data_IF_394008282356
#
_entry.id   IF_394008282356
#
_cell.length_a   1.000
_cell.length_b   1.000
_cell.length_c   1.000
_cell.angle_alpha   90.00
_cell.angle_beta   90.00
_cell.angle_gamma   90.00
#
_symmetry.space_group_name_H-M   'P 1'
#
loop_
_entity.id
_entity.type
_entity.pdbx_description
1 polymer ?
#
# COMPACT_ATOMS: atom_id res chain seq x y z
N UNK A 1 -6.24 -16.26 29.75
CA UNK A 1 -7.81 -15.29 28.76
C UNK A 1 -7.96 -16.84 27.95
N UNK A 2 -9.19 -16.76 27.69
CA UNK A 2 -9.96 -18.08 26.65
C UNK A 2 -9.89 -17.28 25.14
N UNK A 3 -9.17 -18.42 24.32
CA UNK A 3 -9.63 -17.99 22.78
C UNK A 3 -11.15 -17.62 22.98
N UNK A 4 -10.82 -16.88 21.90
CA UNK A 4 -12.99 -16.99 20.99
C UNK A 4 -13.07 -16.77 19.67
N UNK A 5 -13.11 -17.74 19.10
CA UNK A 5 -13.63 -17.69 17.82
C UNK A 5 -15.38 -16.89 17.52
N UNK A 6 -15.01 -15.67 16.65
CA UNK A 6 -16.13 -14.94 16.13
C UNK A 6 -16.28 -15.44 14.74
N UNK A 7 -15.82 -16.24 13.87
CA UNK A 7 -16.33 -16.42 12.31
C UNK A 7 -16.59 -17.85 12.16
N UNK A 8 -17.34 -18.62 12.01
CA UNK A 8 -17.46 -19.78 11.74
C UNK A 8 -17.68 -20.51 10.32
N UNK A 9 -17.17 -19.42 9.46
CA UNK A 9 -17.59 -20.30 7.75
C UNK A 9 -16.55 -20.65 7.31
N UNK A 10 -16.92 -21.99 6.74
CA UNK A 10 -15.54 -22.49 6.15
C UNK A 10 -13.95 -22.35 5.26
N UNK A 11 -14.14 -20.74 5.61
CA UNK A 11 -12.99 -20.13 4.26
C UNK A 11 -12.44 -19.57 5.01
N UNK A 12 -10.86 -19.06 4.93
CA UNK A 12 -9.99 -17.94 5.09
C UNK A 12 -10.75 -16.49 5.32
N UNK A 13 -9.97 -15.83 6.50
CA UNK A 13 -10.30 -14.79 7.01
C UNK A 13 -8.96 -14.16 7.11
N UNK A 14 -8.40 -13.51 6.61
CA UNK A 14 -7.06 -12.96 6.63
C UNK A 14 -6.84 -11.63 6.60
N UNK A 15 -6.55 -11.40 8.00
CA UNK A 15 -6.05 -10.29 8.75
C UNK A 15 -4.35 -9.23 7.69
N UNK A 16 -4.56 -8.47 7.46
CA UNK A 16 -3.49 -7.86 7.54
C UNK A 16 -2.45 -7.66 8.84
N UNK A 17 -1.43 -7.47 8.26
CA UNK A 17 -0.14 -7.33 9.64
C UNK A 17 -0.25 -6.37 10.90
N UNK A 18 -1.25 -4.85 9.82
CA UNK A 18 -1.64 -4.16 11.08
C UNK A 18 -2.91 -2.88 10.20
N UNK A 19 -3.36 -2.20 11.14
CA UNK A 19 -4.47 -1.44 11.32
C UNK A 19 -5.62 -2.40 10.64
N UNK A 20 -6.16 -3.49 11.62
CA UNK A 20 -7.44 -3.87 10.95
C UNK A 20 -8.37 -3.64 11.83
N UNK A 21 -8.59 -2.98 13.25
CA UNK A 21 -9.32 -2.69 13.53
C UNK A 21 -9.69 -1.49 13.44
N UNK A 22 -11.55 -1.01 13.44
CA UNK A 22 -11.93 0.39 13.67
C UNK A 22 -11.63 0.53 15.00
N UNK A 23 -11.64 2.61 14.77
CA UNK A 23 -11.01 2.67 16.12
C UNK A 23 -12.26 2.38 17.26
N UNK A 24 -13.53 2.36 17.07
CA UNK A 24 -14.45 1.99 18.07
C UNK A 24 -14.25 0.64 18.64
N UNK A 25 -12.84 -0.03 18.08
CA UNK A 25 -12.47 -1.57 18.47
C UNK A 25 -14.02 -2.09 17.86
N UNK A 26 -14.45 -2.16 17.23
CA UNK A 26 -15.90 -3.02 17.27
C UNK A 26 -15.43 -3.70 16.17
N UNK A 27 -15.34 -3.87 15.16
CA UNK A 27 -15.05 -4.04 14.04
C UNK A 27 -13.55 -4.65 13.73
N UNK A 28 -13.56 -5.79 13.31
CA UNK A 28 -12.14 -6.33 12.32
C UNK A 28 -12.45 -6.58 11.11
N UNK A 29 -11.32 -5.74 10.08
CA UNK A 29 -11.59 -6.11 8.50
C UNK A 29 -10.54 -6.71 8.33
N UNK A 30 -11.13 -8.10 7.24
CA UNK A 30 -10.06 -8.58 6.72
C UNK A 30 -10.81 -9.39 5.13
N UNK A 31 -9.60 -10.05 4.45
CA UNK A 31 -9.84 -10.53 2.92
C UNK A 31 -10.01 -11.91 3.18
N UNK A 32 -10.33 -13.16 2.30
CA UNK A 32 -10.59 -13.86 2.24
C UNK A 32 -9.81 -14.70 1.38
N UNK A 33 -8.73 -14.46 0.90
CA UNK A 33 -7.48 -15.25 0.39
C UNK A 33 -7.41 -16.71 0.82
N UNK A 34 -6.45 -17.53 0.52
CA UNK A 34 -6.52 -18.49 0.86
C UNK A 34 -5.43 -19.15 1.55
N UNK A 35 -4.45 -17.79 1.06
CA UNK A 35 -3.16 -17.41 1.50
C UNK A 35 -2.73 -16.23 1.85
N UNK A 36 -1.49 -15.70 1.96
CA UNK A 36 -0.78 -14.35 2.14
C UNK A 36 -0.20 -14.11 0.79
N UNK A 37 0.14 -15.23 0.17
CA UNK A 37 0.90 -15.70 -1.38
C UNK A 37 0.17 -15.72 -2.42
N UNK A 38 -1.40 -16.14 -2.39
CA UNK A 38 -2.06 -15.85 -3.47
C UNK A 38 -3.01 -14.94 -3.29
N UNK A 39 -3.57 -14.07 -4.19
CA UNK A 39 -4.23 -12.31 -4.43
C UNK A 39 -5.68 -13.21 -5.81
N UNK A 40 -6.60 -13.78 -4.95
CA UNK A 40 -7.94 -14.23 -5.45
C UNK A 40 -9.24 -13.69 -4.94
N UNK A 41 -8.67 -13.48 -4.45
CA UNK A 41 -10.12 -12.66 -2.80
C UNK A 41 -11.11 -11.65 -3.95
N UNK A 42 -12.49 -12.22 -4.10
CA UNK A 42 -13.53 -11.69 -4.48
C UNK A 42 -13.81 -10.16 -3.49
N UNK A 43 -13.84 -10.31 -2.28
CA UNK A 43 -14.62 -9.57 -1.09
C UNK A 43 -13.72 -8.87 -0.19
N UNK A 44 -13.71 -7.67 -0.02
CA UNK A 44 -13.20 -7.20 1.66
C UNK A 44 -13.93 -6.93 2.51
N UNK A 45 -13.96 -7.90 3.69
CA UNK A 45 -15.09 -7.71 4.25
C UNK A 45 -14.50 -7.10 5.42
N UNK A 46 -15.73 -7.44 7.38
CA UNK A 46 -15.44 -7.03 8.04
C UNK A 46 -16.69 -7.58 9.45
N UNK A 47 -15.64 -8.08 10.48
CA UNK A 47 -16.65 -8.80 11.47
C UNK A 47 -16.59 -8.03 12.72
N UNK A 48 -18.27 -8.31 13.21
CA UNK A 48 -17.94 -7.04 14.83
C UNK A 48 -17.76 -8.66 15.88
N UNK A 49 -16.85 -8.31 16.37
CA UNK A 49 -16.48 -8.99 17.31
C UNK A 49 -17.39 -9.23 18.49
N UNK A 50 -18.03 -8.21 19.15
CA UNK A 50 -19.38 -8.55 20.00
C UNK A 50 -19.82 -9.67 19.64
N UNK A 51 -20.83 -8.94 18.39
CA UNK A 51 -22.06 -10.23 18.13
C UNK A 51 -21.33 -11.36 16.90
N UNK A 52 -20.71 -11.20 16.00
CA UNK A 52 -20.02 -11.75 15.20
C UNK A 52 -20.70 -11.87 13.83
N UNK A 53 -21.76 -10.49 13.75
CA UNK A 53 -22.01 -10.13 12.36
C UNK A 53 -21.15 -9.67 11.15
N UNK A 54 -21.56 -10.41 10.43
CA UNK A 54 -20.35 -9.87 9.13
C UNK A 54 -21.10 -9.15 8.01
N UNK A 55 -20.24 -8.36 7.76
CA UNK A 55 -20.43 -7.20 6.33
C UNK A 55 -19.76 -7.16 5.20
N UNK A 56 -19.72 -7.64 3.89
CA UNK A 56 -19.08 -7.09 2.76
C UNK A 56 -18.80 -5.84 2.53
N UNK A 57 -18.14 -5.09 2.83
CA UNK A 57 -17.49 -3.80 2.33
C UNK A 57 -17.76 -3.45 0.93
N UNK A 58 -16.70 -4.63 0.66
CA UNK A 58 -16.70 -4.19 -1.38
C UNK A 58 -16.15 -5.53 -1.85
N UNK A 59 -16.96 -5.58 -3.39
CA UNK A 59 -17.35 -6.99 -3.71
C UNK A 59 -15.97 -6.80 -5.42
N UNK A 60 -15.03 -6.98 -5.87
CA UNK A 60 -14.88 -6.91 -6.88
C UNK A 60 -15.20 -7.37 -7.94
N UNK A 61 -15.58 -7.18 -9.20
CA UNK A 61 -15.83 -7.04 -9.79
C UNK A 61 -14.62 -6.89 -11.77
N UNK A 62 -15.69 -7.57 -12.79
CA UNK A 62 -14.49 -7.53 -13.92
C UNK A 62 -13.39 -8.37 -14.04
N UNK A 63 -13.62 -9.54 -13.72
CA UNK A 63 -12.50 -10.57 -13.07
C UNK A 63 -10.81 -9.66 -12.38
N UNK A 64 -11.41 -8.75 -11.55
CA UNK A 64 -10.43 -8.50 -10.42
C UNK A 64 -10.49 -9.32 -9.40
N UNK A 65 -9.95 -9.28 -8.08
CA UNK A 65 -9.11 -9.27 -6.73
C UNK A 65 -8.84 -8.36 -6.51
N UNK A 66 -9.18 -8.31 -4.79
CA UNK A 66 -9.11 -7.81 -3.73
C UNK A 66 -8.68 -8.14 -2.88
N UNK A 67 -7.63 -7.52 -1.70
CA UNK A 67 -6.96 -7.85 -0.88
C UNK A 67 -6.44 -6.96 0.26
N UNK A 68 -6.01 -7.77 1.28
CA UNK A 68 -4.63 -6.69 2.10
C UNK A 68 -5.17 -5.08 2.57
N UNK A 69 -6.36 -5.65 3.66
CA UNK A 69 -6.97 -4.42 3.78
C UNK A 69 -6.35 -4.07 4.87
N UNK A 70 -6.46 -2.29 5.37
CA UNK A 70 -5.97 -1.69 6.44
C UNK A 70 -6.95 -0.57 6.66
N UNK A 71 -7.40 -0.28 7.63
CA UNK A 71 -8.69 0.41 8.65
C UNK A 71 -7.96 1.99 8.66
N UNK A 72 -8.68 3.28 8.32
CA UNK A 72 -8.32 4.60 9.17
C UNK A 72 -9.02 4.50 10.19
N UNK A 73 -8.05 5.10 10.81
CA UNK A 73 -8.18 5.97 12.51
C UNK A 73 -9.66 6.10 12.78
N UNK A 74 -10.37 7.17 11.50
CA UNK A 74 -11.57 7.87 12.28
C UNK A 74 -12.96 6.85 11.84
N UNK A 75 -13.92 7.75 12.32
CA UNK A 75 -15.26 7.28 12.49
C UNK A 75 -15.79 8.08 11.87
N UNK A 76 -16.93 7.47 10.72
CA UNK A 76 -16.67 6.28 9.87
C UNK A 76 -15.69 6.01 9.44
N UNK A 77 -15.18 4.71 9.39
CA UNK A 77 -14.03 3.97 9.29
C UNK A 77 -14.06 4.10 7.67
N UNK A 78 -12.74 4.28 6.56
CA UNK A 78 -12.37 4.24 5.61
C UNK A 78 -11.46 3.07 5.46
N UNK A 79 -11.81 1.94 4.78
CA UNK A 79 -10.97 0.98 4.17
C UNK A 79 -9.99 0.91 2.92
N UNK A 80 -8.48 0.72 3.57
CA UNK A 80 -8.17 0.61 2.05
C UNK A 80 -7.30 -0.46 1.71
N UNK A 81 -7.24 -0.88 0.81
CA UNK A 81 -7.03 -2.36 0.10
C UNK A 81 -6.42 -2.31 -1.19
N UNK A 82 -5.48 -3.27 -1.49
CA UNK A 82 -4.88 -3.58 -2.75
C UNK A 82 -6.14 -4.19 -3.84
N UNK A 83 -5.99 -3.39 -5.18
CA UNK A 83 -7.13 -3.92 -6.19
C UNK A 83 -5.98 -4.44 -7.63
N UNK A 84 -6.42 -5.76 -7.76
CA UNK A 84 -5.76 -6.15 -9.21
C UNK A 84 -6.58 -5.18 -9.95
N UNK A 85 -5.91 -5.42 -11.33
CA UNK A 85 -6.52 -4.89 -12.71
C UNK A 85 -8.13 -5.14 -12.77
N UNK A 86 -8.77 -4.81 -13.52
CA UNK A 86 -9.62 -5.14 -13.86
C UNK A 86 -10.01 -5.46 -15.64
N UNK A 87 -10.80 -6.55 -15.68
CA UNK A 87 -10.75 -7.00 -17.12
C UNK A 87 -9.11 -7.42 -17.46
N UNK A 88 -8.61 -8.08 -16.66
CA UNK A 88 -7.34 -8.80 -16.91
C UNK A 88 -7.09 -9.25 -17.87
N UNK A 89 -6.19 -9.36 -19.12
CA UNK A 89 -5.84 -10.26 -20.36
C UNK A 89 -4.20 -10.74 -20.31
N UNK A 90 -3.77 -11.46 -21.67
CA UNK A 90 -2.56 -11.97 -21.45
C UNK A 90 -1.76 -11.41 -21.04
N UNK A 91 -1.54 -9.62 -21.54
CA UNK A 91 -0.40 -8.78 -20.86
C UNK A 91 -1.01 -7.85 -19.97
N UNK A 92 -1.92 -8.05 -19.25
CA UNK A 92 -2.09 -7.39 -18.39
C UNK A 92 -2.84 -7.96 -16.98
N UNK A 93 -2.45 -8.74 -16.30
CA UNK A 93 -2.58 -9.92 -14.86
C UNK A 93 -2.15 -9.05 -13.91
N UNK A 94 -2.84 -9.50 -12.81
CA UNK A 94 -2.00 -9.42 -11.47
C UNK A 94 -0.81 -9.65 -11.03
N UNK A 95 0.15 -8.23 -10.77
CA UNK A 95 1.59 -8.70 -10.91
C UNK A 95 1.66 -7.36 -9.66
N UNK A 96 2.89 -7.58 -8.85
CA UNK A 96 3.52 -6.30 -8.25
C UNK A 96 3.43 -5.02 -8.70
N UNK A 97 3.45 -4.84 -10.32
CA UNK A 97 3.48 -3.56 -10.77
C UNK A 97 2.07 -3.38 -11.87
N UNK A 98 0.92 -4.32 -11.48
CA UNK A 98 -0.49 -3.51 -12.19
C UNK A 98 -1.39 -3.94 -11.44
N UNK A 99 -1.15 -3.71 -10.22
CA UNK A 99 -1.82 -3.25 -8.88
C UNK A 99 -2.19 -2.20 -7.92
N UNK A 100 -3.43 -1.79 -7.96
CA UNK A 100 -3.58 -0.46 -7.27
C UNK A 100 -3.92 -0.13 -5.92
N UNK A 101 -4.07 0.85 -5.05
CA UNK A 101 -4.89 1.07 -4.14
C UNK A 101 -6.24 1.85 -4.42
N UNK A 102 -6.87 0.93 -3.62
CA UNK A 102 -8.13 1.57 -3.71
C UNK A 102 -8.91 2.24 -2.28
N UNK A 103 -9.47 3.40 -1.78
CA UNK A 103 -10.17 3.25 -0.59
C UNK A 103 -11.85 3.47 -0.74
N UNK A 104 -11.93 2.02 0.52
CA UNK A 104 -14.01 1.85 0.18
C UNK A 104 -13.93 2.51 1.34
N UNK A 105 -15.49 3.33 0.97
CA UNK A 105 -16.13 3.93 1.91
C UNK A 105 -17.86 4.07 1.35
N UNK A 106 -18.67 3.64 2.11
CA UNK A 106 -20.24 3.57 2.11
C UNK A 106 -20.30 2.65 0.56
N UNK A 107 -19.64 1.24 0.37
CA UNK A 107 -19.67 0.59 -0.52
C UNK A 107 -19.33 0.67 -1.34
N UNK A 108 -18.41 1.87 -2.13
CA UNK A 108 -18.36 2.37 -2.83
C UNK A 108 -16.73 2.50 -2.94
N UNK A 109 -16.13 1.95 -4.14
CA UNK A 109 -14.26 1.95 -3.98
C UNK A 109 -14.00 2.71 -5.11
N UNK A 110 -12.92 3.77 -4.54
CA UNK A 110 -12.55 5.11 -5.16
C UNK A 110 -10.84 4.95 -5.27
N UNK A 111 -10.22 5.05 -6.49
CA UNK A 111 -8.72 5.06 -6.98
C UNK A 111 -8.11 5.66 -5.88
N UNK A 112 -7.01 5.27 -4.80
CA UNK A 112 -6.01 6.37 -4.04
C UNK A 112 -5.39 6.96 -4.99
N UNK A 113 -4.45 5.98 -5.60
CA UNK A 113 -3.40 6.51 -6.83
C UNK A 113 -3.62 6.53 -8.19
N UNK A 114 -2.91 7.69 -8.81
CA UNK A 114 -3.49 7.75 -10.64
C UNK A 114 -2.39 6.70 -11.48
N UNK A 115 -2.41 6.24 -12.36
CA UNK A 115 -1.42 5.31 -12.96
C UNK A 115 -1.66 6.33 -14.62
N UNK A 116 -0.29 6.39 -14.54
CA UNK A 116 0.24 6.96 -16.04
C UNK A 116 1.35 6.53 -16.29
N UNK A 117 1.05 5.20 -17.73
CA UNK A 117 2.38 4.60 -18.03
C UNK A 117 3.29 5.23 -19.97
N UNK A 118 2.64 6.03 -19.64
CA UNK A 118 3.12 6.63 -21.47
C UNK A 118 3.21 8.15 -21.41
N UNK A 119 4.74 8.35 -21.63
CA UNK A 119 5.50 9.70 -21.53
C UNK A 119 5.10 10.65 -22.47
N UNK A 120 4.74 12.04 -21.99
CA UNK A 120 5.10 12.59 -20.99
C UNK A 120 4.26 12.21 -19.75
N UNK A 121 5.16 11.89 -18.57
CA UNK A 121 4.29 11.29 -17.42
C UNK A 121 3.82 12.76 -16.40
N UNK A 122 2.75 12.24 -15.94
CA UNK A 122 2.21 13.54 -15.29
C UNK A 122 2.29 13.44 -13.52
N UNK A 123 2.80 14.24 -13.41
CA UNK A 123 3.08 14.75 -11.66
C UNK A 123 2.24 14.13 -10.70
N UNK A 124 3.01 13.22 -9.73
CA UNK A 124 1.71 12.34 -8.58
C UNK A 124 1.02 11.17 -9.09
N UNK A 125 1.22 10.86 -10.59
CA UNK A 125 0.97 9.69 -11.15
C UNK A 125 1.78 8.46 -10.60
N UNK A 126 1.16 6.96 -10.46
CA UNK A 126 2.15 5.91 -10.54
C UNK A 126 2.68 5.71 -11.72
N UNK A 127 3.78 4.82 -12.07
CA UNK A 127 4.06 4.39 -13.41
C UNK A 127 3.57 2.54 -13.60
N UNK A 128 2.99 2.24 -12.12
CA UNK A 128 3.24 1.24 -11.87
C UNK A 128 2.13 0.51 -10.70
N UNK A 129 2.35 -0.82 -9.48
CA UNK A 129 1.82 -0.90 -9.13
C UNK A 129 2.25 -0.43 -7.24
N UNK A 130 1.32 -0.11 -6.58
CA UNK A 130 1.12 -0.26 -5.10
C UNK A 130 0.71 -1.59 -4.61
N UNK A 131 1.37 -1.52 -3.11
CA UNK A 131 0.63 -2.63 -2.18
C UNK A 131 1.26 -2.21 -0.94
N UNK A 132 0.13 -2.72 0.13
CA UNK A 132 -0.01 -2.57 1.54
C UNK A 132 -0.20 -1.11 1.34
N UNK A 133 -1.34 -0.48 1.78
CA UNK A 133 -1.55 0.95 1.99
C UNK A 133 -2.15 0.86 3.72
N UNK A 134 -1.13 2.39 4.21
CA UNK A 134 -1.27 1.90 5.64
C UNK A 134 -1.55 3.80 5.70
N UNK A 135 -2.29 3.84 6.27
CA UNK A 135 -3.16 5.19 7.12
C UNK A 135 -2.43 5.57 7.94
N UNK A 136 -1.68 7.11 7.72
CA UNK A 136 -0.94 7.83 8.70
C UNK A 136 -1.66 7.68 10.35
N UNK A 137 -1.47 8.37 11.19
CA UNK A 137 -1.91 8.33 12.43
C UNK A 137 -3.06 9.08 12.80
N UNK A 138 -3.12 10.29 11.88
CA UNK A 138 -4.52 11.05 11.47
C UNK A 138 -5.04 10.73 10.60
N UNK A 139 -4.96 9.38 9.76
CA UNK A 139 -5.96 9.14 8.61
C UNK A 139 -5.62 10.27 7.51
N UNK A 140 -5.30 11.25 7.26
CA UNK A 140 -4.96 12.20 6.10
C UNK A 140 -3.71 11.48 5.40
N UNK A 141 -2.99 10.84 5.44
CA UNK A 141 -1.97 10.39 4.24
C UNK A 141 -1.86 8.97 4.22
N UNK A 142 -1.04 8.29 3.17
CA UNK A 142 -1.33 6.44 3.16
C UNK A 142 0.35 6.58 2.98
N UNK A 143 0.90 5.70 3.48
CA UNK A 143 2.41 5.13 2.95
C UNK A 143 2.18 3.67 2.15
N UNK A 144 2.86 3.34 1.34
CA UNK A 144 2.72 1.79 0.24
C UNK A 144 4.09 1.50 -0.18
N UNK A 145 4.01 0.35 -0.07
CA UNK A 145 5.32 -0.06 -1.12
C UNK A 145 4.86 0.08 -2.57
N UNK A 146 5.81 -0.02 -3.54
CA UNK A 146 5.96 0.53 -4.91
C UNK A 146 6.93 -0.44 -5.87
N UNK A 147 6.08 -0.94 -7.16
CA UNK A 147 6.38 -1.42 -8.07
C UNK A 147 6.48 -1.18 -9.71
N UNK A 148 7.55 -0.58 -10.41
CA UNK A 148 7.39 0.12 -11.82
C UNK A 148 7.20 -0.45 -13.06
N UNK A 149 6.10 -0.35 -13.83
CA UNK A 149 5.81 -0.94 -14.78
C UNK A 149 6.49 -0.77 -16.17
N UNK A 150 6.29 0.49 -15.63
CA UNK A 150 7.76 1.07 -17.24
C UNK A 150 9.09 0.47 -16.75
N UNK A 151 9.51 0.20 -15.68
CA UNK A 151 10.60 0.13 -15.78
C UNK A 151 10.61 -1.99 -15.98
N UNK A 152 9.91 -2.12 -15.22
CA UNK A 152 9.84 -3.59 -15.38
C UNK A 152 9.97 -3.88 -17.11
N UNK A 153 8.87 -2.87 -17.90
CA UNK A 153 9.12 -3.44 -19.50
C UNK A 153 10.29 -3.16 -20.41
N UNK A 154 11.50 -2.05 -19.43
CA UNK A 154 12.61 -1.75 -19.90
C UNK A 154 13.20 -3.08 -19.40
N UNK A 155 13.33 -3.34 -18.24
CA UNK A 155 14.11 -4.29 -18.10
C UNK A 155 13.75 -5.12 -16.67
N UNK A 156 13.56 -6.39 -16.86
CA UNK A 156 12.93 -6.72 -15.62
C UNK A 156 13.63 -6.78 -14.18
N UNK A 157 14.73 -6.53 -14.21
CA UNK A 157 16.22 -6.06 -13.15
C UNK A 157 15.80 -4.62 -12.62
N UNK A 158 15.14 -4.08 -13.11
CA UNK A 158 14.69 -2.59 -12.77
C UNK A 158 13.52 -2.28 -12.43
N UNK A 159 12.56 -3.59 -12.31
CA UNK A 159 11.63 -3.37 -11.48
C UNK A 159 11.98 -3.98 -9.90
N UNK A 160 12.21 -2.72 -9.51
CA UNK A 160 12.67 -2.31 -7.78
C UNK A 160 11.82 -1.73 -6.77
N UNK A 161 11.47 -2.79 -6.05
CA UNK A 161 10.51 -2.56 -4.80
C UNK A 161 11.13 -0.90 -4.41
N UNK A 162 10.01 0.14 -4.20
CA UNK A 162 10.46 1.30 -3.80
C UNK A 162 9.29 1.19 -2.35
N UNK A 163 9.11 2.36 -1.55
CA UNK A 163 8.20 3.41 -0.99
C UNK A 163 8.10 4.37 -1.38
N UNK A 164 6.39 4.30 -0.92
CA UNK A 164 6.01 5.85 -1.39
C UNK A 164 5.08 6.03 -0.44
N UNK A 165 4.61 7.42 -0.62
CA UNK A 165 3.55 8.22 -0.01
C UNK A 165 2.50 9.00 -0.62
N UNK A 166 1.10 8.62 -0.43
CA UNK A 166 0.05 9.20 -0.85
C UNK A 166 -0.45 10.36 -0.28
N UNK A 167 -0.73 11.42 -0.61
CA UNK A 167 -1.07 12.81 -0.19
C UNK A 167 -2.21 13.53 -0.36
N UNK A 168 -2.99 13.56 0.64
CA UNK A 168 -4.27 14.52 -0.28
C UNK A 168 -3.99 15.81 -0.55
N UNK A 169 -3.10 16.28 -1.08
CA UNK A 169 -2.74 17.76 -2.25
C UNK A 169 -4.00 17.80 -3.15
N UNK A 170 -3.72 16.72 -3.81
CA UNK A 170 -5.16 17.17 -5.08
C UNK A 170 -5.67 15.73 -6.01
N UNK A 171 -6.65 15.41 -6.24
CA UNK A 171 -6.69 14.50 -6.94
C UNK A 171 -5.72 14.24 -8.40
N UNK A 172 -5.59 13.40 -8.96
CA UNK A 172 -4.24 13.19 -10.10
C UNK A 172 -5.36 12.87 -11.32
N UNK A 173 -5.34 13.40 -12.16
CA UNK A 173 -6.09 13.16 -13.95
C UNK A 173 -4.80 13.18 -14.80
N UNK A 174 -4.24 11.71 -15.27
CA UNK A 174 -3.80 12.28 -16.58
C UNK A 174 -4.14 11.98 -17.46
N UNK A 175 -4.10 12.34 -18.53
CA UNK A 175 -4.47 12.28 -20.19
C UNK A 175 -3.93 10.77 -20.55
N UNK A 176 -5.44 10.50 -20.37
CA UNK A 176 -5.09 8.88 -20.76
C UNK A 176 -4.77 8.19 -22.48
N UNK A 177 -3.83 7.55 -22.30
CA UNK A 177 -3.17 7.69 -24.14
C UNK A 177 -3.28 6.16 -23.87
N UNK A 178 -3.76 5.23 -22.67
CA UNK A 178 -2.80 3.92 -22.61
C UNK A 178 -4.44 2.94 -21.85
N UNK A 179 -5.01 2.09 -22.28
CA UNK A 179 -6.44 1.54 -21.79
C UNK A 179 -6.19 1.29 -19.89
N UNK A 180 -5.05 1.08 -19.65
CA UNK A 180 -4.48 0.73 -18.24
C UNK A 180 -4.78 2.07 -17.57
N UNK A 181 -4.08 3.22 -17.60
CA UNK A 181 -4.47 4.24 -17.15
C UNK A 181 -5.47 4.57 -16.35
N UNK A 182 -5.57 5.04 -15.47
CA UNK A 182 -6.58 5.55 -14.12
C UNK A 182 -6.06 6.46 -13.64
N UNK A 183 -7.19 7.42 -13.20
CA UNK A 183 -7.01 8.51 -12.14
C UNK A 183 -7.23 8.15 -10.70
N UNK A 184 -6.73 9.11 -9.75
CA UNK A 184 -6.30 9.30 -8.20
C UNK A 184 -6.84 10.04 -7.48
N UNK A 185 -7.36 9.96 -6.55
CA UNK A 185 -7.69 11.15 -5.54
C UNK A 185 -6.87 11.35 -4.88
N UNK A 186 -5.31 10.69 -4.69
CA UNK A 186 -4.22 11.51 -3.82
C UNK A 186 -2.90 12.00 -4.91
N UNK A 187 -1.61 12.89 -4.77
CA UNK A 187 -1.04 12.53 -4.93
C UNK A 187 0.15 11.77 -4.42
N UNK A 188 1.10 11.55 -5.49
CA UNK A 188 1.50 10.28 -4.81
C UNK A 188 3.06 10.03 -5.51
N UNK A 189 4.18 10.07 -4.44
CA UNK A 189 5.09 10.34 -4.27
C UNK A 189 6.00 9.11 -3.94
N UNK A 190 7.46 8.85 -4.25
CA UNK A 190 8.20 7.72 -3.93
C UNK A 190 9.36 8.79 -3.05
N UNK A 191 9.73 8.20 -1.64
CA UNK A 191 10.33 8.25 -0.44
C UNK A 191 11.85 7.77 -0.16
N UNK A 192 11.30 6.84 -0.92
CA UNK A 192 12.76 5.65 -1.18
C UNK A 192 13.55 5.65 -3.02
N UNK A 193 14.68 5.29 -2.65
CA UNK A 193 15.65 5.23 -4.01
C UNK A 193 15.79 3.84 -4.02
N UNK A 194 16.12 2.71 -4.95
CA UNK A 194 16.27 1.60 -5.15
C UNK A 194 17.43 1.20 -6.27
N UNK A 195 18.58 0.88 -6.49
CA UNK A 195 19.68 0.76 -6.90
C UNK A 195 19.86 -1.03 -7.20
N UNK A 196 19.68 -1.22 -8.93
CA UNK A 196 19.69 -2.64 -8.79
C UNK A 196 20.99 -3.16 -8.70
N UNK A 197 22.27 -2.91 -8.95
CA UNK A 197 23.69 -3.13 -8.09
C UNK A 197 24.09 -1.55 -7.02
N UNK A 198 23.42 -1.83 -5.75
CA UNK A 198 24.29 -1.04 -5.00
C UNK A 198 25.49 -1.03 -4.53
N UNK A 199 26.15 -0.01 -4.47
CA UNK A 199 27.44 -0.06 -3.86
C UNK A 199 27.59 -0.31 -2.94
N UNK A 200 28.72 -1.81 -2.99
CA UNK A 200 29.19 -2.41 -1.18
C UNK A 200 29.75 -1.20 -0.13
N UNK A 201 29.13 -1.74 1.14
CA UNK A 201 29.41 -0.82 2.09
C UNK A 201 29.12 0.95 2.18
N UNK A 202 27.87 1.10 1.09
CA UNK A 202 26.94 2.34 1.23
C UNK A 202 25.82 2.43 1.88
N UNK A 203 24.49 3.12 1.58
CA UNK A 203 23.61 3.47 2.13
C UNK A 203 22.34 3.31 0.73
N UNK A 204 23.30 2.82 -0.01
CA UNK A 204 22.01 2.26 -1.43
C UNK A 204 21.80 1.30 -1.34
N UNK A 205 20.48 0.99 -1.62
CA UNK A 205 19.37 -0.26 -0.94
C UNK A 205 18.68 -0.65 -2.82
N UNK A 206 19.07 -2.16 -2.98
CA UNK A 206 18.21 -2.87 -3.78
C UNK A 206 16.85 -2.71 -3.86
N UNK A 207 15.94 -3.13 -2.62
CA UNK A 207 14.81 -3.04 -2.07
C UNK A 207 14.84 -1.98 -0.89
N UNK A 208 13.46 -1.45 -0.62
CA UNK A 208 12.83 -1.10 0.43
C UNK A 208 11.27 -1.42 -0.04
N UNK A 209 11.14 -1.94 1.74
CA UNK A 209 9.90 -2.88 1.72
C UNK A 209 9.51 -3.17 3.63
N UNK A 210 8.35 -3.44 3.90
CA UNK A 210 7.99 -3.07 5.63
C UNK A 210 7.76 -2.12 5.93
N UNK A 211 6.79 -0.80 5.42
CA UNK A 211 7.03 0.61 5.75
C UNK A 211 6.40 1.21 6.63
N UNK A 212 6.31 1.65 7.47
CA UNK A 212 5.55 2.19 8.62
C UNK A 212 6.15 3.41 9.24
N UNK A 213 4.32 3.92 9.41
CA UNK A 213 4.24 5.72 10.04
C UNK A 213 5.28 5.04 11.27
N UNK A 214 5.86 6.39 11.66
CA UNK A 214 6.76 6.79 13.13
C UNK A 214 5.72 7.12 13.89
N UNK A 215 5.07 6.64 15.07
CA UNK A 215 4.49 6.69 16.19
C UNK A 215 3.71 7.96 15.77
N UNK A 216 2.44 8.26 16.41
CA UNK A 216 1.64 8.59 16.74
C UNK A 216 1.93 10.94 16.23
N UNK A 217 2.64 11.11 17.12
CA UNK A 217 3.30 11.92 17.21
C UNK A 217 4.52 12.36 16.28
N UNK A 218 4.90 11.33 15.46
CA UNK A 218 6.55 11.54 14.83
C UNK A 218 7.37 11.09 15.76
N UNK A 219 8.35 11.72 15.49
CA UNK A 219 9.67 11.23 16.78
C UNK A 219 10.61 13.26 16.83
N UNK A 220 10.90 12.70 18.16
CA UNK A 220 11.78 14.11 18.44
C UNK A 220 13.15 14.27 17.96
N UNK A 221 13.68 14.96 17.64
CA UNK A 221 15.11 14.66 16.76
C UNK A 221 16.06 15.00 18.20
N UNK A 222 17.62 14.73 18.20
CA UNK A 222 18.38 14.91 18.89
C UNK A 222 18.76 17.07 19.39
N UNK A 223 18.07 17.61 18.49
CA UNK A 223 18.08 18.99 19.08
C UNK A 223 16.97 20.03 19.99
N UNK A 224 16.11 18.61 19.99
CA UNK A 224 14.82 18.52 20.37
C UNK A 224 13.25 19.12 19.87
N UNK A 225 13.55 19.07 18.74
CA UNK A 225 12.40 19.64 17.53
C UNK A 225 11.49 18.42 17.20
N UNK A 226 10.54 18.27 16.92
CA UNK A 226 9.52 17.31 16.59
C UNK A 226 9.78 16.89 15.16
N UNK A 227 10.01 15.86 14.59
CA UNK A 227 9.78 15.77 13.35
C UNK A 227 8.21 15.00 12.98
N UNK A 228 7.46 16.33 12.82
CA UNK A 228 5.84 15.30 12.29
C UNK A 228 5.45 13.67 11.85
N UNK A 229 5.99 14.24 10.24
CA UNK A 229 5.70 12.92 9.50
C UNK A 229 7.26 12.23 9.04
N UNK A 230 7.20 10.87 9.48
CA UNK A 230 8.64 10.06 8.84
C UNK A 230 8.24 8.91 8.72
N UNK A 231 8.75 7.88 7.89
CA UNK A 231 8.20 6.47 7.44
C UNK A 231 9.67 5.43 7.50
N UNK A 232 9.61 4.83 8.27
CA UNK A 232 10.64 4.17 8.61
C UNK A 232 10.50 2.78 7.71
N UNK A 233 11.16 1.76 7.37
CA UNK A 233 10.97 1.13 6.26
C UNK A 233 12.25 0.17 6.75
N UNK A 234 12.50 -1.25 5.90
CA UNK A 234 13.32 -2.15 5.61
C UNK A 234 13.99 -1.78 4.29
N UNK A 235 15.87 -1.60 4.23
CA UNK A 235 16.06 -1.75 3.01
C UNK A 235 17.40 -2.65 3.10
N UNK A 236 17.24 -3.41 1.87
CA UNK A 236 18.38 -4.18 1.53
C UNK A 236 20.05 -3.88 0.85
N UNK A 237 20.49 -3.63 1.75
CA UNK A 237 22.18 -2.85 1.55
C UNK A 237 23.23 -4.13 1.11
N UNK A 238 24.61 -3.81 1.09
CA UNK A 238 25.62 -4.59 1.00
C UNK A 238 26.61 -4.28 1.57
N UNK A 239 26.88 -5.17 2.27
CA UNK A 239 28.34 -4.87 3.55
C UNK A 239 29.80 -4.70 2.47
N UNK A 240 30.73 -4.27 2.80
CA UNK A 240 31.89 -4.18 2.53
C UNK A 240 32.46 -5.40 1.47
N UNK A 241 32.45 -6.43 2.05
CA UNK A 241 32.29 -7.45 1.37
C UNK A 241 31.22 -7.87 0.52
N UNK A 242 30.27 -7.17 -0.05
CA UNK A 242 29.79 -7.44 -1.18
C UNK A 242 28.39 -8.36 -0.48
N UNK A 243 28.04 -8.78 0.73
CA UNK A 243 27.16 -9.40 1.19
C UNK A 243 25.88 -8.60 1.42
N UNK A 244 24.63 -8.91 1.22
CA UNK A 244 23.40 -8.50 1.19
C UNK A 244 23.24 -8.49 3.04
N UNK A 245 21.88 -7.33 3.08
CA UNK A 245 22.12 -7.35 4.74
C UNK A 245 20.86 -5.82 4.66
N UNK A 246 19.59 -6.71 5.32
CA UNK A 246 18.68 -5.61 5.76
C UNK A 246 19.05 -5.00 6.87
N UNK A 247 19.01 -3.48 6.71
CA UNK A 247 18.88 -2.64 7.55
C UNK A 247 17.69 -1.63 7.57
N UNK A 248 17.45 -1.08 8.78
CA UNK A 248 16.02 0.10 9.04
C UNK A 248 16.52 1.80 8.74
N UNK A 249 16.03 1.81 7.36
CA UNK A 249 15.83 3.64 7.36
C UNK A 249 14.65 4.05 7.79
N UNK A 250 15.61 5.43 7.70
CA UNK A 250 14.20 6.84 8.29
C UNK A 250 14.13 7.59 7.20
N UNK A 251 13.26 8.16 6.80
CA UNK A 251 12.92 9.09 5.99
C UNK A 251 11.70 10.11 6.62
N UNK A 252 12.26 11.70 6.41
CA UNK A 252 11.78 12.49 7.45
C UNK A 252 11.25 13.21 6.22
N UNK A 253 9.43 13.61 6.49
CA UNK A 253 9.30 13.96 5.64
C UNK A 253 8.60 15.56 5.64
N UNK A 254 8.52 16.76 4.90
CA UNK A 254 8.08 17.81 5.36
C UNK A 254 6.70 17.87 6.39
N UNK A 255 6.62 19.08 6.87
CA UNK A 255 5.42 19.14 7.49
C UNK A 255 4.28 20.27 6.83
N UNK A 256 4.50 20.29 5.50
CA UNK A 256 3.71 21.02 4.93
C UNK A 256 3.12 19.86 3.58
N UNK A 257 3.64 18.40 3.61
CA UNK A 257 2.74 17.86 2.71
C UNK A 257 1.73 17.13 3.26
#
# INVERSE_FOLDING_TARGET
>A
MSEKQITFAARQHQLTNINVWTADSQWLAFDVRPSGASFTSQTIERVNVLTGDIEVLYQARDGAHVGVVTVSPDLPPRYVCIHGPEHPDASWQYDFHHRRGVIVENGAAVNLDACDITPPFTPGALRGGSHVHVFSPDGSRLSFTYNDHVMHERDSRLDLRNVGIAVPLRAVTPVKQHPREYDGTYFCLLVSRTHAAPQPGSDQINRAYEECWVGERGYQKPDGRWQRWAIAFIGDTLTAQGEKRPEVFIVDLPDEL
#
